data_IF_630484834315
#
_entry.id   IF_630484834315
#
_cell.length_a   1.000
_cell.length_b   1.000
_cell.length_c   1.000
_cell.angle_alpha   90.00
_cell.angle_beta   90.00
_cell.angle_gamma   90.00
#
_symmetry.space_group_name_H-M   'P 1'
#
loop_
_entity.id
_entity.type
_entity.pdbx_description
1 polymer ?
#
# COMPACT_ATOMS: atom_id res chain seq x y z
N UNK A 1 -4.65 12.37 -1.29
CA UNK A 1 -4.88 10.78 -1.03
C UNK A 1 -6.38 10.85 -1.01
N UNK A 2 -7.23 9.77 -1.42
CA UNK A 2 -8.84 10.04 -0.97
C UNK A 2 -9.59 8.61 -1.10
N UNK A 3 -10.33 8.25 -0.56
CA UNK A 3 -11.11 7.08 -0.07
C UNK A 3 -11.57 6.37 -1.61
N UNK A 4 -12.00 7.22 -2.09
CA UNK A 4 -12.85 6.86 -3.16
C UNK A 4 -14.51 6.70 -3.08
N UNK A 5 -14.57 7.51 -1.69
CA UNK A 5 -16.06 7.98 -1.63
C UNK A 5 -16.36 9.21 -1.86
N UNK A 6 -17.69 9.12 -2.89
CA UNK A 6 -17.79 10.71 -3.83
C UNK A 6 -18.61 11.38 -2.20
N UNK A 7 -18.46 12.77 -1.82
CA UNK A 7 -19.06 13.38 -1.03
C UNK A 7 -20.32 14.64 -1.63
N UNK A 8 -20.30 14.80 -3.09
CA UNK A 8 -21.26 15.73 -3.59
C UNK A 8 -21.22 15.67 -5.22
N UNK A 9 -22.10 15.21 -5.76
CA UNK A 9 -21.86 15.43 -7.38
C UNK A 9 -22.10 17.08 -7.59
N UNK A 10 -21.08 17.58 -8.21
CA UNK A 10 -20.95 18.59 -8.18
C UNK A 10 -21.08 19.13 -10.30
N UNK A 11 -21.01 20.21 -10.59
CA UNK A 11 -21.29 20.62 -12.17
C UNK A 11 -20.38 20.90 -12.77
N UNK A 12 -20.06 21.21 -13.84
CA UNK A 12 -18.86 21.84 -14.76
C UNK A 12 -19.69 23.13 -15.18
N UNK A 13 -19.00 24.12 -14.90
CA UNK A 13 -20.15 25.52 -14.91
C UNK A 13 -18.96 26.51 -16.36
N UNK A 14 -17.77 25.55 -15.91
CA UNK A 14 -16.81 26.41 -17.27
C UNK A 14 -15.99 25.94 -17.72
N UNK A 15 -15.30 25.74 -19.43
CA UNK A 15 -13.97 25.17 -19.42
C UNK A 15 -13.09 26.65 -20.44
N UNK A 16 -12.25 26.86 -20.24
CA UNK A 16 -11.78 27.74 -20.90
C UNK A 16 -10.24 26.92 -21.17
N UNK A 17 -10.12 27.40 -22.43
CA UNK A 17 -7.85 26.97 -22.93
C UNK A 17 -7.58 27.94 -22.50
N UNK A 18 -6.31 26.93 -21.88
CA UNK A 18 -5.25 27.43 -21.15
C UNK A 18 -3.92 27.49 -22.40
N UNK A 19 -2.96 28.17 -21.96
CA UNK A 19 -1.44 27.76 -22.72
C UNK A 19 -1.08 26.62 -22.60
N UNK A 20 -0.22 26.58 -23.47
CA UNK A 20 0.49 24.90 -23.79
C UNK A 20 -0.91 23.60 -23.45
N UNK A 21 -1.88 23.96 -24.20
CA UNK A 21 -2.85 23.11 -23.95
C UNK A 21 -3.35 22.34 -23.08
N UNK A 22 -3.19 22.90 -22.02
CA UNK A 22 -4.25 22.98 -20.39
C UNK A 22 -5.46 23.57 -20.59
N UNK A 23 -6.52 23.48 -19.76
CA UNK A 23 -7.83 23.87 -19.26
C UNK A 23 -7.79 24.06 -18.27
N UNK A 24 -9.00 25.25 -17.76
CA UNK A 24 -9.15 25.70 -16.89
C UNK A 24 -10.54 25.18 -16.59
N UNK A 25 -11.39 24.25 -15.76
CA UNK A 25 -12.71 24.33 -15.09
C UNK A 25 -12.90 24.82 -14.68
N UNK A 26 -13.81 25.10 -14.37
CA UNK A 26 -15.00 25.97 -12.99
C UNK A 26 -16.21 24.92 -12.81
N UNK A 27 -16.11 24.60 -11.47
CA UNK A 27 -16.73 23.93 -11.10
C UNK A 27 -17.96 24.53 -9.80
N UNK A 28 -18.86 23.96 -9.73
CA UNK A 28 -20.03 24.57 -8.87
C UNK A 28 -19.48 23.12 -8.03
N UNK A 29 -19.93 23.68 -6.56
CA UNK A 29 -20.21 22.51 -5.47
C UNK A 29 -20.70 23.33 -4.64
N UNK A 30 -22.11 22.53 -4.09
CA UNK A 30 -22.65 23.39 -3.28
C UNK A 30 -22.50 22.98 -1.07
N UNK A 31 -21.92 21.65 -1.34
CA UNK A 31 -21.24 21.52 -0.08
C UNK A 31 -19.76 21.15 0.20
N UNK A 32 -18.92 20.63 -0.87
CA UNK A 32 -17.90 21.07 -0.41
C UNK A 32 -17.22 22.65 -0.85
N UNK A 33 -16.64 23.23 -0.13
CA UNK A 33 -15.77 24.49 -0.03
C UNK A 33 -14.35 24.54 -0.01
N UNK A 34 -13.46 24.41 -0.79
CA UNK A 34 -12.20 24.05 -0.79
C UNK A 34 -11.68 25.51 -0.43
N UNK A 35 -10.38 25.28 0.34
CA UNK A 35 -9.77 26.50 0.26
C UNK A 35 -8.55 26.14 -0.60
N UNK A 36 -7.95 27.63 -1.29
CA UNK A 36 -6.60 27.82 -2.20
C UNK A 36 -5.61 27.06 -1.84
N UNK A 37 -4.97 26.02 -2.70
CA UNK A 37 -4.31 25.39 -2.84
C UNK A 37 -4.58 23.70 -2.43
N UNK A 38 -6.14 23.62 -1.96
CA UNK A 38 -6.15 22.20 -1.68
C UNK A 38 -6.64 21.28 -2.78
N UNK A 39 -6.46 19.82 -2.73
CA UNK A 39 -6.48 18.89 -3.57
C UNK A 39 -7.94 18.71 -3.67
N UNK A 40 -8.69 18.12 -4.84
CA UNK A 40 -9.91 18.03 -4.88
C UNK A 40 -9.92 16.67 -6.15
N UNK A 41 -10.58 15.69 -5.35
CA UNK A 41 -10.60 14.79 -6.70
C UNK A 41 -12.12 15.21 -7.51
N UNK A 42 -11.66 15.07 -9.03
CA UNK A 42 -13.14 15.63 -9.73
C UNK A 42 -12.65 13.83 -10.54
N UNK A 43 -13.73 13.47 -10.75
CA UNK A 43 -14.51 12.26 -11.44
C UNK A 43 -13.19 11.48 -11.25
N UNK A 44 -12.32 11.36 -9.88
CA UNK A 44 -11.10 10.93 -9.79
C UNK A 44 -9.52 11.51 -9.76
N UNK A 45 -10.47 12.55 -10.36
CA UNK A 45 -8.50 13.41 -10.89
C UNK A 45 -8.60 14.15 -9.70
N UNK A 46 -7.06 13.95 -8.96
CA UNK A 46 -6.39 14.82 -8.33
C UNK A 46 -6.21 16.24 -9.33
N UNK A 47 -6.75 16.94 -8.34
CA UNK A 47 -6.75 18.63 -9.16
C UNK A 47 -6.72 19.75 -7.97
N UNK A 48 -6.03 20.66 -8.11
CA UNK A 48 -5.71 21.93 -7.11
C UNK A 48 -6.57 23.01 -7.17
N UNK A 49 -7.71 23.07 -6.48
CA UNK A 49 -8.38 24.46 -6.49
C UNK A 49 -7.30 25.79 -6.79
N UNK A 50 -7.42 26.73 -7.75
CA UNK A 50 -6.49 27.69 -7.75
C UNK A 50 -7.55 29.10 -7.23
N UNK A 51 -8.59 29.02 -7.74
CA UNK A 51 -9.50 29.95 -7.34
C UNK A 51 -11.14 29.92 -6.98
N UNK A 52 -11.49 30.74 -5.79
CA UNK A 52 -12.76 30.25 -5.44
C UNK A 52 -13.60 31.56 -5.48
N UNK A 53 -14.73 31.22 -5.91
CA UNK A 53 -15.46 32.42 -5.97
C UNK A 53 -16.95 31.93 -5.07
N UNK A 54 -17.59 31.93 -4.33
CA UNK A 54 -19.13 31.42 -3.61
C UNK A 54 -19.05 30.11 -3.64
N UNK A 55 -19.88 29.64 -4.40
CA UNK A 55 -20.21 28.27 -4.93
C UNK A 55 -19.52 27.61 -5.98
N UNK A 56 -18.58 28.59 -6.20
CA UNK A 56 -17.64 27.68 -7.25
C UNK A 56 -15.88 27.73 -7.18
N UNK A 57 -15.51 26.58 -7.50
CA UNK A 57 -13.77 27.09 -7.87
C UNK A 57 -13.63 26.49 -9.04
N UNK A 58 -12.35 26.99 -9.69
CA UNK A 58 -11.22 26.44 -10.64
C UNK A 58 -10.51 25.76 -10.77
N UNK A 59 -10.09 25.04 -11.58
CA UNK A 59 -9.12 24.49 -11.59
C UNK A 59 -8.26 24.22 -13.01
N UNK A 60 -6.77 24.07 -12.56
CA UNK A 60 -6.23 23.79 -13.84
C UNK A 60 -5.70 22.20 -14.31
N UNK A 61 -5.82 21.93 -15.55
CA UNK A 61 -6.20 20.50 -15.85
C UNK A 61 -4.96 20.82 -17.25
N UNK A 62 -4.03 20.15 -16.77
CA UNK A 62 -2.40 20.00 -17.59
C UNK A 62 -2.95 19.31 -19.03
N UNK A 63 -2.32 19.19 -19.85
CA UNK A 63 -2.17 18.44 -21.18
C UNK A 63 -2.40 17.00 -20.87
N UNK A 64 -1.39 16.36 -20.28
CA UNK A 64 -0.94 15.13 -20.00
C UNK A 64 -2.53 14.66 -19.03
N UNK A 65 -3.31 15.42 -18.43
CA UNK A 65 -3.99 14.82 -17.64
C UNK A 65 -5.37 15.10 -18.27
N UNK A 66 -5.53 15.70 -19.24
CA UNK A 66 -6.26 15.92 -20.25
C UNK A 66 -6.28 14.89 -21.64
N UNK A 67 -5.52 14.49 -21.65
CA UNK A 67 -5.53 12.85 -22.61
C UNK A 67 -5.49 11.90 -22.01
N UNK A 68 -5.13 11.69 -20.66
CA UNK A 68 -5.54 10.34 -20.25
C UNK A 68 -6.93 10.34 -19.48
N UNK A 69 -7.99 11.45 -19.33
CA UNK A 69 -8.84 11.52 -18.63
C UNK A 69 -10.25 11.36 -19.16
N UNK A 70 -11.33 11.60 -18.86
CA UNK A 70 -12.39 12.12 -19.18
C UNK A 70 -12.51 13.51 -19.66
N UNK A 71 -11.86 14.18 -18.84
CA UNK A 71 -12.06 15.78 -18.39
C UNK A 71 -12.08 16.43 -19.46
N UNK A 72 -11.62 16.45 -20.71
CA UNK A 72 -11.78 17.38 -22.08
C UNK A 72 -12.90 16.89 -22.73
N UNK A 73 -13.49 16.06 -22.60
CA UNK A 73 -14.93 15.49 -23.35
C UNK A 73 -16.14 15.97 -22.58
N UNK A 74 -16.01 16.16 -20.86
CA UNK A 74 -17.07 16.98 -20.72
C UNK A 74 -17.47 18.14 -21.04
N UNK A 75 -18.63 18.35 -20.45
CA UNK A 75 -20.01 19.47 -21.38
C UNK A 75 -20.20 20.27 -20.20
N UNK A 76 -20.19 21.93 -20.22
CA UNK A 76 -20.82 22.56 -19.24
C UNK A 76 -22.33 21.89 -19.36
N UNK A 77 -23.07 22.21 -17.71
CA UNK A 77 -24.12 21.13 -16.90
C UNK A 77 -23.30 19.53 -17.10
N UNK A 78 -22.16 18.95 -17.37
CA UNK A 78 -22.55 17.79 -17.16
C UNK A 78 -21.54 17.64 -15.56
N UNK A 79 -22.80 16.36 -14.79
CA UNK A 79 -22.18 15.93 -13.92
C UNK A 79 -20.74 15.16 -12.86
N UNK A 80 -20.11 15.58 -12.22
CA UNK A 80 -18.81 15.54 -12.16
C UNK A 80 -18.89 14.75 -10.29
N UNK A 81 -18.23 13.81 -9.99
CA UNK A 81 -17.90 13.52 -8.89
C UNK A 81 -16.87 14.30 -7.80
N UNK A 82 -17.11 14.58 -6.91
CA UNK A 82 -16.34 15.49 -5.86
C UNK A 82 -15.95 14.82 -4.71
N UNK A 83 -14.81 14.43 -4.42
CA UNK A 83 -14.07 14.27 -3.05
C UNK A 83 -13.13 15.08 -2.62
N UNK A 84 -12.99 15.69 -1.28
CA UNK A 84 -11.58 16.63 -0.76
C UNK A 84 -10.95 15.30 -0.52
N UNK A 85 -9.82 16.13 -0.67
CA UNK A 85 -8.20 15.30 0.33
C UNK A 85 -8.49 14.55 1.51
N UNK A 86 -8.79 13.77 1.92
CA UNK A 86 -8.58 13.00 3.37
C UNK A 86 -7.59 13.22 3.99
N UNK A 87 -8.28 13.68 5.67
CA UNK A 87 -7.51 14.32 6.68
C UNK A 87 -7.40 12.80 7.45
N UNK A 88 -6.06 13.07 8.36
CA UNK A 88 -5.69 12.18 9.13
C UNK A 88 -6.64 11.65 10.12
N UNK A 89 -7.77 12.21 10.61
CA UNK A 89 -9.12 11.66 11.12
C UNK A 89 -10.22 11.08 10.42
N UNK A 90 -10.47 10.93 8.91
CA UNK A 90 -10.83 10.51 8.11
C UNK A 90 -10.25 8.72 7.90
N UNK A 91 -11.66 7.86 8.11
CA UNK A 91 -11.58 6.91 7.87
C UNK A 91 -11.60 6.30 6.75
N UNK A 92 -11.07 5.39 6.05
CA UNK A 92 -10.95 4.44 4.52
C UNK A 92 -12.13 3.66 4.75
N UNK A 93 -13.09 4.10 4.51
CA UNK A 93 -14.19 3.02 3.82
C UNK A 93 -14.13 2.96 2.76
N UNK A 94 -13.08 3.13 1.85
CA UNK A 94 -13.22 2.67 0.56
C UNK A 94 -11.87 2.17 0.03
N UNK A 95 -10.69 2.36 -0.55
CA UNK A 95 -9.58 1.91 -0.53
C UNK A 95 -8.67 3.04 -0.76
N UNK A 96 -7.11 3.37 -0.65
CA UNK A 96 -6.26 4.71 -0.97
C UNK A 96 -6.46 4.49 -2.54
N UNK A 97 -6.80 5.89 -2.83
CA UNK A 97 -7.30 6.61 -4.03
C UNK A 97 -5.78 7.42 -4.11
N UNK A 98 -5.32 7.97 -5.39
CA UNK A 98 -4.13 8.56 -5.44
C UNK A 98 -4.93 9.80 -5.50
N UNK A 99 -5.81 10.07 -7.38
CA UNK A 99 -6.44 10.69 -8.00
C UNK A 99 -5.81 10.45 -9.03
N UNK A 100 -4.51 9.80 -9.74
CA UNK A 100 -3.68 9.68 -10.70
C UNK A 100 -4.46 8.70 -11.60
N UNK A 101 -5.01 8.91 -12.53
CA UNK A 101 -5.83 8.24 -13.73
C UNK A 101 -4.98 7.36 -14.13
N UNK A 102 -5.14 6.08 -14.95
CA UNK A 102 -4.35 5.53 -15.55
C UNK A 102 -4.53 5.67 -17.20
N UNK A 103 -6.07 5.38 -16.99
CA UNK A 103 -6.67 5.63 -18.37
C UNK A 103 -8.17 5.73 -18.26
N UNK A 104 -8.78 6.65 -19.25
CA UNK A 104 -9.84 6.43 -19.49
C UNK A 104 -10.75 5.29 -20.35
N UNK A 105 -11.22 4.96 -19.24
CA UNK A 105 -12.03 2.98 -19.85
C UNK A 105 -13.37 3.95 -20.67
N UNK A 106 -13.70 2.93 -21.28
CA UNK A 106 -15.70 3.02 -21.88
C UNK A 106 -16.69 2.03 -21.20
N UNK A 107 -17.87 2.70 -20.92
CA UNK A 107 -18.69 1.93 -20.57
C UNK A 107 -19.31 1.28 -21.77
N UNK A 108 -19.46 -0.51 -22.12
CA UNK A 108 -19.94 -1.35 -22.66
C UNK A 108 -20.97 -1.64 -22.35
N UNK A 109 -21.49 -1.80 -21.08
CA UNK A 109 -22.85 -1.77 -20.42
C UNK A 109 -23.41 -1.50 -19.13
N UNK A 110 -24.34 -0.77 -18.78
CA UNK A 110 -25.16 -0.24 -17.79
C UNK A 110 -26.22 -1.09 -17.39
N UNK A 111 -26.76 -0.82 -15.75
CA UNK A 111 -27.45 -1.55 -14.96
C UNK A 111 -26.96 -1.51 -13.71
N UNK A 112 -27.36 -2.79 -13.04
CA UNK A 112 -26.64 -2.99 -11.58
C UNK A 112 -25.50 -3.49 -11.82
N UNK A 113 -25.09 -3.79 -13.03
CA UNK A 113 -23.45 -4.33 -13.22
C UNK A 113 -22.96 -3.50 -14.71
N UNK A 114 -22.03 -2.19 -14.40
CA UNK A 114 -21.11 -1.72 -15.64
C UNK A 114 -20.21 -2.59 -16.00
N UNK A 115 -20.34 -3.15 -17.01
CA UNK A 115 -19.14 -3.34 -17.94
C UNK A 115 -18.48 -2.59 -18.63
N UNK A 116 -17.26 -2.27 -18.12
CA UNK A 116 -16.57 -1.47 -18.52
C UNK A 116 -15.06 -1.89 -19.45
N UNK A 117 -14.63 -1.56 -20.43
CA UNK A 117 -13.70 -1.80 -21.51
C UNK A 117 -11.98 -0.81 -21.30
N UNK A 118 -11.32 -1.77 -21.09
CA UNK A 118 -10.09 -1.04 -20.72
C UNK A 118 -8.99 -1.11 -21.73
N UNK A 119 -7.70 -0.41 -21.69
CA UNK A 119 -6.78 -0.80 -22.34
C UNK A 119 -5.96 -2.17 -21.87
N UNK A 120 -5.22 -2.78 -22.93
CA UNK A 120 -5.24 -4.29 -22.94
C UNK A 120 -3.81 -4.30 -21.64
N UNK A 121 -3.24 -3.24 -21.51
CA UNK A 121 -1.94 -3.18 -20.44
C UNK A 121 -2.85 -3.12 -19.09
N UNK A 122 -3.76 -2.35 -18.66
CA UNK A 122 -4.61 -1.89 -17.80
C UNK A 122 -5.20 -3.07 -16.71
N UNK A 123 -6.11 -4.32 -18.36
CA UNK A 123 -6.58 -5.08 -17.98
C UNK A 123 -6.48 -6.01 -16.74
N UNK A 124 -4.66 -6.46 -17.01
CA UNK A 124 -3.31 -7.36 -16.50
C UNK A 124 -3.56 -6.69 -15.10
N UNK A 125 -4.02 -5.54 -14.53
CA UNK A 125 -3.73 -5.19 -12.91
C UNK A 125 -5.36 -5.57 -12.39
N UNK A 126 -6.26 -5.64 -13.30
CA UNK A 126 -7.11 -5.86 -12.28
C UNK A 126 -7.81 -7.28 -12.00
N UNK A 127 -8.14 -7.51 -10.65
CA UNK A 127 -8.59 -8.98 -10.11
C UNK A 127 -10.13 -8.89 -9.58
N UNK A 128 -10.63 -10.17 -10.25
CA UNK A 128 -11.59 -10.45 -9.46
C UNK A 128 -11.62 -10.07 -7.86
N UNK A 129 -13.11 -9.76 -6.75
CA UNK A 129 -13.17 -9.18 -6.04
C UNK A 129 -11.86 -8.02 -5.16
N UNK A 130 -10.79 -7.52 -5.94
CA UNK A 130 -10.16 -6.42 -6.03
C UNK A 130 -11.12 -4.74 -5.70
N UNK A 131 -10.16 -3.80 -5.37
CA UNK A 131 -10.63 -2.99 -5.62
C UNK A 131 -10.43 -1.71 -6.94
N UNK A 132 -11.40 -0.98 -7.48
CA UNK A 132 -11.05 -0.52 -8.49
C UNK A 132 -11.34 0.96 -8.08
N UNK A 133 -10.89 2.07 -8.77
CA UNK A 133 -11.71 3.47 -8.95
C UNK A 133 -12.14 3.73 -10.39
N UNK A 134 -13.50 3.90 -10.63
CA UNK A 134 -14.46 4.24 -11.21
C UNK A 134 -14.79 5.91 -10.93
N UNK A 135 -14.54 6.87 -12.05
CA UNK A 135 -14.73 7.88 -11.81
C UNK A 135 -14.67 9.08 -10.01
N UNK A 136 -13.52 7.72 -9.70
CA UNK A 136 -13.03 8.27 -8.22
C UNK A 136 -14.24 7.95 -7.44
N UNK A 137 -14.99 6.59 -7.86
CA UNK A 137 -16.03 6.17 -7.20
C UNK A 137 -15.23 4.62 -6.73
N UNK A 138 -15.02 4.00 -5.24
CA UNK A 138 -13.97 2.85 -4.65
C UNK A 138 -15.64 1.98 -5.06
N UNK A 139 -14.98 0.72 -5.58
CA UNK A 139 -15.88 0.12 -6.26
C UNK A 139 -14.82 -1.70 -5.97
N UNK A 140 -15.68 -2.52 -5.97
CA UNK A 140 -15.33 -4.07 -6.30
C UNK A 140 -15.65 -4.72 -7.51
N UNK A 141 -14.12 -5.32 -8.09
CA UNK A 141 -14.40 -6.08 -9.51
C UNK A 141 -15.76 -7.40 -9.30
N UNK A 142 -16.60 -7.64 -9.89
CA UNK A 142 -17.49 -9.33 -9.81
C UNK A 142 -16.65 -9.90 -11.17
N UNK A 143 -16.21 -9.46 -12.13
CA UNK A 143 -15.52 -10.11 -12.96
C UNK A 143 -14.56 -9.35 -13.81
N UNK A 144 -13.75 -10.49 -14.20
CA UNK A 144 -12.50 -9.78 -15.27
C UNK A 144 -12.54 -10.48 -16.53
N UNK A 145 -12.67 -9.93 -17.44
CA UNK A 145 -12.59 -10.81 -19.05
C UNK A 145 -11.55 -10.35 -19.87
N UNK A 146 -9.81 -11.12 -19.60
CA UNK A 146 -9.19 -10.71 -20.45
C UNK A 146 -8.99 -10.58 -21.76
N UNK A 147 -9.47 -11.57 -21.74
CA UNK A 147 -9.55 -11.67 -24.08
C UNK A 147 -10.55 -10.25 -24.95
N UNK A 148 -11.75 -9.91 -23.64
CA UNK A 148 -12.16 -8.64 -24.49
C UNK A 148 -11.85 -7.37 -23.31
N UNK A 149 -10.68 -7.37 -22.73
CA UNK A 149 -10.13 -6.19 -21.71
C UNK A 149 -11.32 -5.64 -21.20
N UNK A 150 -11.92 -6.32 -20.78
CA UNK A 150 -13.43 -5.92 -20.05
C UNK A 150 -13.43 -6.35 -18.69
N UNK A 151 -14.05 -5.20 -17.64
CA UNK A 151 -14.08 -6.03 -16.14
C UNK A 151 -15.60 -5.48 -15.86
N UNK A 152 -16.23 -5.94 -15.18
CA UNK A 152 -17.43 -5.62 -14.54
C UNK A 152 -17.43 -5.07 -13.04
N UNK A 153 -18.16 -4.83 -12.51
CA UNK A 153 -18.77 -3.74 -11.34
C UNK A 153 -19.60 -3.67 -10.58
N UNK A 154 -20.50 -4.17 -9.66
CA UNK A 154 -21.68 -4.26 -9.24
C UNK A 154 -21.71 -2.55 -8.82
N UNK A 155 -23.09 -2.57 -9.59
CA UNK A 155 -23.30 -0.85 -8.87
C UNK A 155 -24.70 -0.80 -7.72
N UNK A 156 -24.44 -0.37 -6.51
CA UNK A 156 -25.42 -0.71 -5.44
C UNK A 156 -26.31 0.70 -5.38
N UNK A 157 -27.86 0.77 -5.55
CA UNK A 157 -28.70 1.86 -5.67
C UNK A 157 -28.36 2.92 -5.23
N UNK A 158 -27.94 3.18 -3.31
CA UNK A 158 -27.10 3.67 -2.85
C UNK A 158 -26.34 4.77 -3.85
N UNK A 159 -25.01 4.04 -4.48
CA UNK A 159 -24.27 4.46 -5.20
C UNK A 159 -24.49 5.60 -6.54
N UNK A 160 -25.53 4.26 -7.11
CA UNK A 160 -26.19 5.42 -8.23
C UNK A 160 -26.88 6.90 -7.94
N UNK A 161 -27.13 6.59 -7.09
CA UNK A 161 -28.10 8.52 -6.62
C UNK A 161 -27.09 9.22 -6.04
N UNK A 162 -26.12 8.58 -5.70
CA UNK A 162 -24.69 9.51 -5.19
C UNK A 162 -23.51 10.03 -5.64
N UNK A 163 -23.95 9.10 -7.00
CA UNK A 163 -22.44 9.33 -7.81
C UNK A 163 -23.28 9.38 -9.07
N UNK A 164 -22.20 10.24 -10.20
CA UNK A 164 -22.64 10.00 -11.93
C UNK A 164 -23.06 8.70 -11.87
N UNK A 165 -22.64 7.78 -11.89
CA UNK A 165 -22.15 6.41 -12.28
C UNK A 165 -23.84 5.92 -12.49
N UNK A 166 -25.42 6.09 -11.96
CA UNK A 166 -26.72 5.94 -12.03
C UNK A 166 -26.86 6.97 -13.62
N UNK A 167 -26.24 7.58 -13.92
CA UNK A 167 -26.84 8.55 -15.51
C UNK A 167 -25.62 7.91 -16.73
N UNK A 168 -24.84 7.10 -16.41
CA UNK A 168 -23.90 6.57 -17.31
C UNK A 168 -24.83 5.69 -18.79
N UNK A 169 -23.97 5.96 -19.41
CA UNK A 169 -24.68 5.18 -20.72
C UNK A 169 -23.53 4.43 -21.93
N UNK A 170 -23.97 3.29 -22.47
CA UNK A 170 -23.00 2.67 -23.39
C UNK A 170 -22.43 3.52 -24.21
N UNK A 171 -21.33 3.55 -24.01
CA UNK A 171 -20.06 4.87 -25.29
C UNK A 171 -19.32 5.52 -24.05
N UNK A 172 -20.04 5.68 -23.12
CA UNK A 172 -19.44 6.89 -21.99
C UNK A 172 -18.14 6.64 -21.52
N UNK A 173 -17.30 7.68 -21.24
CA UNK A 173 -15.84 7.16 -20.56
C UNK A 173 -16.02 7.80 -19.30
N UNK A 174 -14.98 6.70 -18.65
CA UNK A 174 -14.83 6.69 -17.44
C UNK A 174 -13.49 6.88 -16.91
N UNK A 175 -13.06 7.64 -15.77
CA UNK A 175 -11.14 7.69 -15.72
C UNK A 175 -11.60 6.72 -14.71
N UNK A 176 -10.17 5.35 -15.11
CA UNK A 176 -9.85 4.59 -14.10
C UNK A 176 -8.80 4.79 -13.36
N UNK A 177 -8.90 4.04 -11.83
CA UNK A 177 -7.40 4.24 -11.31
C UNK A 177 -7.42 2.99 -10.98
N UNK A 178 -6.46 1.76 -10.77
CA UNK A 178 -5.84 0.87 -10.13
C UNK A 178 -5.74 0.99 -9.36
N UNK A 179 -5.93 -0.30 -8.24
CA UNK A 179 -5.69 -0.11 -6.89
C UNK A 179 -3.95 -0.04 -6.62
N UNK A 180 -3.21 1.13 -5.95
CA UNK A 180 -2.05 0.93 -5.89
C UNK A 180 -1.34 -0.02 -5.33
N UNK A 181 -1.80 -1.36 -4.00
CA UNK A 181 -1.45 -2.10 -4.21
C UNK A 181 -1.57 -3.24 -5.11
N UNK A 182 -2.90 -3.26 -5.90
CA UNK A 182 -2.35 -4.30 -7.03
C UNK A 182 -1.27 -3.97 -8.22
N UNK A 183 -0.93 -2.41 -8.48
CA UNK A 183 0.35 -1.88 -9.18
C UNK A 183 1.67 -2.61 -8.20
N UNK A 184 1.74 -2.77 -7.24
CA UNK A 184 2.97 -2.61 -6.73
C UNK A 184 3.07 -4.63 -6.53
N UNK A 185 2.06 -5.23 -6.45
CA UNK A 185 2.18 -6.73 -6.25
C UNK A 185 2.27 -6.70 -7.81
N UNK A 186 2.11 -6.27 -8.94
CA UNK A 186 2.72 -7.30 -10.12
C UNK A 186 3.90 -6.63 -10.43
N UNK A 187 4.31 -4.99 -10.02
CA UNK A 187 5.90 -4.80 -10.37
C UNK A 187 6.80 -6.19 -9.47
N UNK A 188 5.83 -6.20 -8.56
CA UNK A 188 7.14 -7.58 -7.67
C UNK A 188 6.89 -8.77 -8.60
N UNK A 189 5.76 -9.31 -9.16
CA UNK A 189 5.58 -10.54 -10.17
C UNK A 189 6.37 -10.44 -11.60
N UNK A 190 6.65 -9.40 -12.06
CA UNK A 190 7.27 -9.27 -13.37
C UNK A 190 8.72 -9.34 -13.13
N UNK A 191 9.12 -9.20 -12.12
CA UNK A 191 10.65 -9.35 -11.63
C UNK A 191 10.94 -10.64 -11.52
N UNK A 192 9.65 -12.03 -11.10
CA UNK A 192 9.90 -13.28 -10.87
C UNK A 192 9.90 -13.83 -11.90
N UNK A 193 8.93 -13.58 -12.89
CA UNK A 193 8.51 -14.34 -13.97
C UNK A 193 9.96 -13.98 -15.47
N UNK A 194 11.21 -13.96 -15.17
CA UNK A 194 11.98 -13.91 -15.85
C UNK A 194 13.00 -14.78 -15.62
N UNK A 195 12.62 -15.96 -14.08
CA UNK A 195 13.52 -17.12 -14.25
C UNK A 195 12.49 -18.25 -14.11
N UNK A 196 12.64 -19.08 -15.43
CA UNK A 196 11.48 -20.04 -15.92
C UNK A 196 11.53 -21.03 -14.35
N UNK A 197 10.68 -21.82 -14.65
CA UNK A 197 10.32 -22.68 -13.83
C UNK A 197 11.33 -23.14 -12.20
N UNK A 198 10.76 -21.95 -11.10
CA UNK A 198 10.92 -22.59 -10.36
C UNK A 198 9.88 -22.81 -9.14
N UNK A 199 9.90 -24.06 -9.01
CA UNK A 199 8.68 -24.67 -8.12
C UNK A 199 8.93 -24.00 -6.92
N UNK A 200 7.62 -23.69 -6.11
CA UNK A 200 7.13 -22.49 -4.99
C UNK A 200 7.64 -23.26 -3.70
N UNK A 201 9.40 -23.12 -3.89
CA UNK A 201 10.34 -23.53 -2.60
C UNK A 201 10.40 -21.97 -1.74
N UNK A 202 9.69 -21.92 -0.75
CA UNK A 202 9.88 -20.58 0.27
C UNK A 202 11.97 -20.34 -0.28
N UNK A 203 12.26 -19.77 -0.09
CA UNK A 203 13.43 -18.90 -0.48
C UNK A 203 14.62 -19.40 0.55
N UNK A 204 14.39 -20.73 -0.05
CA UNK A 204 15.88 -21.69 0.66
C UNK A 204 16.67 -21.49 -0.44
N UNK A 205 16.94 -20.58 -1.44
CA UNK A 205 17.26 -20.24 -2.53
C UNK A 205 19.13 -19.66 -2.30
N UNK A 206 19.92 -20.04 -1.57
CA UNK A 206 21.19 -19.93 -1.32
C UNK A 206 21.39 -21.01 -2.23
N UNK A 207 22.18 -21.06 -2.92
CA UNK A 207 22.59 -22.51 -3.75
C UNK A 207 24.05 -22.64 -2.79
N UNK A 208 24.08 -23.80 -1.78
CA UNK A 208 24.62 -24.18 -0.46
C UNK A 208 24.46 -23.32 0.71
N UNK A 209 23.38 -23.91 1.63
CA UNK A 209 23.31 -23.98 2.85
C UNK A 209 23.29 -22.55 3.51
N UNK A 210 22.09 -21.78 2.93
CA UNK A 210 22.28 -19.75 3.09
C UNK A 210 22.34 -19.86 4.84
N UNK A 211 23.35 -18.50 5.11
CA UNK A 211 23.72 -18.31 6.98
C UNK A 211 21.61 -17.55 7.19
N UNK A 212 21.94 -17.72 8.34
CA UNK A 212 20.81 -16.94 9.10
C UNK A 212 21.17 -15.43 9.88
N UNK A 213 20.97 -14.39 9.19
CA UNK A 213 21.29 -12.99 10.01
C UNK A 213 20.60 -12.83 11.31
N UNK A 214 21.20 -12.37 12.32
CA UNK A 214 20.65 -11.78 13.50
C UNK A 214 20.73 -10.29 12.89
N UNK A 215 19.83 -9.07 13.24
CA UNK A 215 20.00 -7.81 13.51
C UNK A 215 19.84 -7.46 15.04
N UNK A 216 20.76 -6.55 15.47
CA UNK A 216 20.30 -6.09 16.74
C UNK A 216 20.91 -4.86 16.67
N UNK A 217 19.83 -3.89 17.19
CA UNK A 217 19.56 -2.79 17.71
C UNK A 217 21.01 -2.66 18.81
N UNK A 218 21.63 -1.63 19.47
CA UNK A 218 22.23 -1.42 20.39
C UNK A 218 21.52 -0.44 21.43
N UNK A 219 20.36 0.61 20.90
CA UNK A 219 19.76 1.15 22.07
C UNK A 219 19.18 0.39 22.84
N UNK A 220 19.00 0.67 24.20
CA UNK A 220 19.15 -0.57 25.33
C UNK A 220 19.37 -1.73 25.06
N UNK A 221 21.15 -1.55 24.84
CA UNK A 221 21.51 -2.44 24.76
C UNK A 221 21.98 -3.92 25.52
N UNK A 222 21.48 -3.61 26.87
CA UNK A 222 21.88 -4.56 27.65
C UNK A 222 20.60 -5.74 27.43
N UNK A 223 19.19 -5.01 27.41
CA UNK A 223 18.03 -5.94 26.95
C UNK A 223 18.47 -6.44 25.36
N UNK A 224 18.68 -5.95 24.43
CA UNK A 224 19.48 -6.59 23.29
C UNK A 224 20.58 -7.73 23.53
N UNK A 225 21.57 -7.39 24.11
CA UNK A 225 22.29 -8.48 24.22
C UNK A 225 21.65 -9.83 24.71
N UNK A 226 21.27 -9.56 26.06
CA UNK A 226 19.99 -10.55 26.63
C UNK A 226 18.97 -11.22 25.45
N UNK A 227 18.47 -10.91 24.57
CA UNK A 227 17.72 -11.15 23.60
C UNK A 227 18.89 -11.93 22.60
N UNK A 228 19.77 -11.87 22.26
CA UNK A 228 20.74 -12.04 21.29
C UNK A 228 21.63 -13.58 22.20
N UNK A 229 21.94 -13.77 23.27
CA UNK A 229 22.24 -14.29 23.90
C UNK A 229 20.97 -15.80 24.40
N UNK A 230 19.33 -14.99 24.27
CA UNK A 230 18.62 -15.93 24.00
C UNK A 230 18.59 -16.87 22.78
N UNK A 231 19.07 -16.38 21.66
CA UNK A 231 19.18 -16.82 20.44
C UNK A 231 19.96 -17.94 20.22
N UNK A 232 21.07 -17.09 20.49
CA UNK A 232 22.42 -18.04 20.65
C UNK A 232 21.86 -19.28 21.19
N UNK A 233 21.42 -19.26 22.54
CA UNK A 233 21.31 -20.28 23.35
C UNK A 233 20.27 -21.64 22.41
N UNK A 234 18.95 -20.75 21.64
CA UNK A 234 18.24 -21.65 21.02
C UNK A 234 19.08 -22.51 19.71
N UNK A 235 20.16 -21.95 19.20
CA UNK A 235 20.22 -22.48 17.72
C UNK A 235 21.75 -23.26 18.76
N UNK A 236 22.58 -22.93 19.90
CA UNK A 236 23.23 -23.86 20.35
C UNK A 236 22.57 -25.13 20.73
N UNK A 237 21.76 -25.06 21.18
CA UNK A 237 20.62 -26.49 21.55
C UNK A 237 20.31 -27.43 20.71
N UNK A 238 20.40 -26.48 19.28
CA UNK A 238 19.30 -27.61 17.62
C UNK A 238 21.09 -27.58 17.15
N UNK A 239 21.81 -27.51 17.35
CA UNK A 239 23.12 -27.68 16.87
C UNK A 239 23.32 -27.10 15.76
N UNK A 240 23.17 -25.78 15.55
CA UNK A 240 23.46 -25.06 14.46
C UNK A 240 24.49 -24.36 14.17
N UNK A 241 25.45 -24.58 13.44
CA UNK A 241 27.18 -23.85 13.04
C UNK A 241 26.93 -22.49 13.64
N UNK A 242 27.96 -22.49 14.56
CA UNK A 242 28.43 -20.37 14.98
C UNK A 242 28.23 -19.77 13.45
N UNK A 243 29.29 -20.99 12.20
CA UNK A 243 30.02 -20.21 11.00
C UNK A 243 28.59 -19.79 10.09
N UNK A 244 27.16 -20.42 10.57
CA UNK A 244 26.21 -20.26 9.61
C UNK A 244 25.36 -19.19 10.33
N UNK A 245 25.60 -18.47 11.59
CA UNK A 245 24.91 -17.85 11.77
C UNK A 245 25.85 -15.68 11.84
N UNK A 246 25.14 -15.25 11.14
CA UNK A 246 26.00 -13.61 10.69
C UNK A 246 25.30 -12.83 11.91
N UNK A 247 25.92 -11.94 12.72
CA UNK A 247 25.08 -11.17 13.77
C UNK A 247 25.67 -9.61 12.94
N UNK A 248 24.98 -9.02 12.91
CA UNK A 248 24.63 -7.25 12.68
C UNK A 248 24.26 -6.29 13.94
N UNK A 249 25.28 -5.49 14.07
CA UNK A 249 24.89 -4.45 15.02
C UNK A 249 24.28 -3.21 13.99
N UNK A 250 23.62 -2.58 15.01
CA UNK A 250 23.29 -1.34 14.42
C UNK A 250 22.87 -0.36 15.19
N UNK A 251 22.28 1.15 15.04
CA UNK A 251 22.07 1.42 15.85
C UNK A 251 20.79 1.94 16.80
N UNK A 252 19.92 1.85 16.13
CA UNK A 252 18.80 1.66 17.01
C UNK A 252 17.69 0.90 15.92
N UNK A 253 16.20 0.97 16.74
CA UNK A 253 15.27 -0.16 16.52
C UNK A 253 14.80 -0.01 14.96
N UNK A 254 14.52 1.66 14.84
CA UNK A 254 14.05 2.16 13.60
C UNK A 254 14.75 1.97 12.36
N UNK A 255 15.88 1.70 12.65
CA UNK A 255 17.13 1.12 11.04
C UNK A 255 16.90 -0.45 11.14
N UNK A 256 16.30 -0.95 12.09
CA UNK A 256 15.90 -2.71 11.75
C UNK A 256 15.66 -2.43 9.89
N UNK A 257 14.49 -2.23 9.62
CA UNK A 257 13.65 -2.22 8.12
C UNK A 257 15.02 -2.35 7.09
N UNK A 258 15.67 -1.22 6.83
CA UNK A 258 16.85 -0.72 5.76
C UNK A 258 18.08 -1.87 5.90
N UNK A 259 18.29 -2.13 7.30
CA UNK A 259 19.39 -3.06 7.18
C UNK A 259 18.72 -4.86 6.62
N UNK A 260 17.51 -4.54 7.06
CA UNK A 260 17.30 -5.89 7.03
C UNK A 260 16.61 -5.83 4.74
N UNK A 261 16.59 -5.07 4.34
CA UNK A 261 16.10 -5.18 3.06
C UNK A 261 17.91 -5.17 2.51
N UNK A 262 18.87 -4.45 3.00
CA UNK A 262 20.23 -4.69 2.64
C UNK A 262 20.64 -6.30 3.00
N UNK A 263 20.37 -6.41 3.73
CA UNK A 263 20.47 -8.40 3.68
C UNK A 263 19.93 -9.30 3.02
N UNK A 264 18.48 -9.04 2.87
CA UNK A 264 17.85 -9.82 1.90
C UNK A 264 17.86 -9.58 0.45
N UNK A 265 18.87 -8.39 -0.13
CA UNK A 265 19.36 -8.19 -1.31
C UNK A 265 20.65 -8.79 -1.64
N UNK A 266 21.29 -9.08 -0.61
CA UNK A 266 22.62 -9.64 -0.66
C UNK A 266 22.31 -11.02 -1.29
N UNK A 267 20.84 -11.83 -1.24
CA UNK A 267 20.88 -13.41 -1.21
C UNK A 267 21.41 -14.55 -0.21
N UNK A 268 22.50 -14.02 0.72
CA UNK A 268 23.26 -14.93 1.30
C UNK A 268 22.56 -15.25 2.85
N UNK A 269 21.33 -15.17 2.83
CA UNK A 269 20.96 -15.29 4.24
C UNK A 269 19.26 -16.08 3.56
N UNK A 270 18.98 -17.41 4.42
CA UNK A 270 17.93 -18.09 4.48
C UNK A 270 16.63 -17.52 5.11
N UNK A 271 17.29 -16.79 6.58
CA UNK A 271 16.06 -16.06 7.32
C UNK A 271 16.94 -15.36 8.12
N UNK A 272 16.37 -14.45 8.74
CA UNK A 272 16.94 -13.25 9.52
C UNK A 272 15.88 -13.34 10.98
N UNK A 273 16.46 -12.47 12.24
CA UNK A 273 15.97 -12.51 12.82
C UNK A 273 16.09 -10.69 13.50
N UNK A 274 15.34 -9.78 14.18
CA UNK A 274 15.64 -8.82 13.97
C UNK A 274 15.13 -8.49 15.67
N UNK A 275 16.32 -8.67 16.46
CA UNK A 275 16.13 -7.95 17.70
C UNK A 275 16.58 -6.63 18.14
N UNK A 276 15.40 -6.20 19.07
CA UNK A 276 15.69 -4.55 19.52
C UNK A 276 14.83 -4.66 20.48
N UNK A 277 14.80 -3.85 21.51
CA UNK A 277 13.92 -2.77 22.26
C UNK A 277 13.73 -1.41 22.40
N UNK A 278 11.97 -1.37 22.44
CA UNK A 278 11.61 -0.04 22.51
C UNK A 278 11.39 0.19 23.83
N UNK A 279 11.50 1.08 24.36
CA UNK A 279 10.49 1.64 25.89
C UNK A 279 9.77 2.83 25.90
N UNK A 280 8.64 2.94 26.51
CA UNK A 280 8.00 4.09 26.20
C UNK A 280 8.35 4.91 27.11
N UNK A 281 9.01 6.12 26.58
CA UNK A 281 9.35 7.33 26.96
C UNK A 281 7.97 8.45 27.20
N UNK A 282 8.38 9.67 27.76
CA UNK A 282 7.27 10.84 27.57
C UNK A 282 6.43 11.00 26.21
N UNK A 283 7.44 10.61 25.21
CA UNK A 283 6.49 11.44 24.08
C UNK A 283 6.17 10.22 23.18
N UNK A 284 5.23 10.98 22.27
CA UNK A 284 4.66 9.83 21.30
C UNK A 284 5.88 9.49 20.01
N UNK A 285 6.84 9.98 20.21
CA UNK A 285 7.79 9.07 19.00
C UNK A 285 8.02 7.73 19.44
N UNK A 286 7.99 7.15 20.80
CA UNK A 286 7.42 5.96 20.95
C UNK A 286 6.75 4.97 20.27
N UNK A 287 5.37 5.62 19.73
CA UNK A 287 4.41 5.33 18.97
C UNK A 287 4.90 5.02 17.38
N UNK A 288 5.47 5.97 16.96
CA UNK A 288 6.20 6.40 15.96
C UNK A 288 7.28 5.05 15.12
N UNK A 289 8.13 4.87 16.12
CA UNK A 289 9.27 4.10 16.13
C UNK A 289 8.76 2.19 15.81
N UNK A 290 7.58 2.35 16.87
CA UNK A 290 7.47 0.89 17.06
C UNK A 290 6.46 0.88 15.40
N UNK A 291 5.63 1.84 14.64
CA UNK A 291 4.68 1.33 13.99
C UNK A 291 5.50 1.35 12.53
N UNK A 292 6.62 2.04 12.30
CA UNK A 292 7.56 2.46 11.48
C UNK A 292 8.13 0.90 11.76
N UNK A 293 9.23 0.11 12.52
CA UNK A 293 9.60 -1.18 12.81
C UNK A 293 8.64 -2.15 12.26
N UNK A 294 7.53 -2.30 12.86
CA UNK A 294 6.65 -3.61 12.56
C UNK A 294 6.17 -3.35 11.16
N UNK A 295 5.77 -1.90 10.68
CA UNK A 295 5.17 -2.27 9.38
C UNK A 295 6.46 -2.38 8.13
N UNK A 296 7.29 -1.68 9.14
CA UNK A 296 9.04 -2.21 7.88
C UNK A 296 8.97 -3.81 7.53
N UNK A 297 9.39 -4.31 8.62
CA UNK A 297 9.81 -5.41 8.65
C UNK A 297 9.07 -6.70 8.62
N UNK A 298 7.66 -6.49 9.00
CA UNK A 298 6.51 -7.18 7.96
C UNK A 298 6.46 -7.47 6.38
N UNK A 299 6.24 -5.89 5.88
CA UNK A 299 6.26 -5.29 4.51
C UNK A 299 7.72 -6.11 4.08
N UNK A 300 8.92 -5.80 4.02
CA UNK A 300 10.21 -7.05 3.64
C UNK A 300 9.47 -8.47 3.34
N UNK A 301 9.44 -9.43 4.32
CA UNK A 301 9.43 -10.34 4.56
C UNK A 301 8.38 -10.70 3.71
N UNK A 302 7.15 -10.12 3.93
CA UNK A 302 6.12 -10.57 2.25
C UNK A 302 6.65 -10.58 1.23
N UNK A 303 7.51 -9.39 1.11
CA UNK A 303 7.84 -9.06 -0.61
C UNK A 303 9.03 -9.87 -0.97
N UNK A 304 9.86 -10.16 -0.26
CA UNK A 304 10.41 -11.08 -0.07
C UNK A 304 10.67 -12.53 -0.31
N UNK A 305 9.52 -12.94 -0.08
CA UNK A 305 9.49 -13.89 0.66
C UNK A 305 10.33 -14.70 1.42
N UNK A 306 10.63 -14.35 2.47
CA UNK A 306 12.03 -14.77 3.29
C UNK A 306 11.29 -14.52 4.46
N UNK A 307 11.51 -15.85 5.38
CA UNK A 307 11.10 -15.84 7.17
C UNK A 307 12.19 -14.48 8.19
N UNK A 308 11.49 -13.41 8.16
CA UNK A 308 11.68 -12.82 9.27
C UNK A 308 11.31 -12.76 10.31
N UNK A 309 11.95 -13.50 11.60
CA UNK A 309 11.26 -13.16 12.65
C UNK A 309 11.46 -11.80 13.62
N UNK A 310 10.21 -11.40 14.39
CA UNK A 310 9.97 -10.28 14.90
C UNK A 310 10.00 -10.28 16.31
N UNK A 311 11.73 -9.72 16.86
CA UNK A 311 12.39 -10.13 18.26
C UNK A 311 12.25 -8.62 18.71
N UNK A 312 11.42 -7.76 18.14
CA UNK A 312 11.70 -6.35 18.61
C UNK A 312 10.81 -6.29 19.68
N UNK A 313 11.04 -6.13 21.18
CA UNK A 313 10.66 -5.40 22.53
C UNK A 313 9.95 -4.08 22.24
N UNK A 314 8.52 -4.22 22.29
CA UNK A 314 7.87 -2.74 22.53
C UNK A 314 7.07 -3.10 23.93
N UNK A 315 7.72 -1.90 24.87
CA UNK A 315 7.61 -2.49 26.42
C UNK A 315 7.13 -0.73 27.05
N UNK A 316 6.26 -1.10 28.30
CA UNK A 316 6.02 0.28 28.54
C UNK A 316 6.81 0.74 29.66
N UNK A 317 7.97 -0.48 30.23
CA UNK A 317 8.56 0.29 31.20
C UNK A 317 10.00 -0.89 31.07
N UNK A 318 10.91 -0.70 31.56
CA UNK A 318 12.51 -1.69 31.64
C UNK A 318 11.91 -3.11 32.05
N UNK A 319 11.26 -3.18 33.69
CA UNK A 319 10.83 -4.43 34.09
C UNK A 319 10.39 -5.23 33.10
N UNK A 320 9.45 -5.51 32.09
CA UNK A 320 8.71 -5.10 30.88
C UNK A 320 9.96 -5.91 29.92
N UNK A 321 10.98 -5.39 29.67
CA UNK A 321 11.65 -5.38 28.82
C UNK A 321 12.94 -6.36 29.23
N UNK A 322 12.93 -6.04 30.82
CA UNK A 322 14.02 -7.40 31.44
C UNK A 322 13.34 -8.82 31.50
N UNK A 323 11.96 -9.12 31.51
CA UNK A 323 11.58 -10.43 31.53
C UNK A 323 11.62 -10.70 30.57
N UNK A 324 11.55 -10.25 29.00
CA UNK A 324 11.69 -10.74 28.32
C UNK A 324 12.58 -10.84 27.71
N UNK A 325 13.51 -10.31 27.93
CA UNK A 325 15.17 -10.85 27.38
C UNK A 325 16.45 -11.46 28.53
N UNK A 326 15.97 -11.65 29.65
CA UNK A 326 16.64 -12.55 30.52
C UNK A 326 16.89 -14.08 30.51
N UNK A 327 17.08 -14.43 31.54
CA UNK A 327 17.84 -16.03 31.57
C UNK A 327 16.84 -17.16 31.45
N UNK A 328 15.64 -16.74 31.80
CA UNK A 328 14.75 -17.71 31.68
C UNK A 328 14.14 -17.72 29.94
N UNK A 329 15.07 -18.63 29.48
CA UNK A 329 14.33 -19.06 28.02
C UNK A 329 13.05 -19.13 27.62
N UNK A 330 12.07 -19.67 28.74
CA UNK A 330 10.65 -19.80 27.77
C UNK A 330 10.28 -18.61 27.94
N UNK A 331 11.17 -17.44 28.76
CA UNK A 331 10.29 -16.02 28.62
C UNK A 331 11.47 -15.00 27.57
N UNK A 332 12.09 -15.43 27.01
CA UNK A 332 13.31 -14.87 26.53
C UNK A 332 12.68 -14.87 25.06
N UNK A 333 12.28 -13.35 24.12
CA UNK A 333 11.94 -13.65 23.29
C UNK A 333 12.76 -13.50 22.13
N UNK A 334 14.04 -13.59 22.21
CA UNK A 334 15.06 -13.89 20.86
C UNK A 334 15.14 -15.66 21.27
N UNK A 335 15.33 -16.11 22.32
CA UNK A 335 15.48 -17.56 22.08
C UNK A 335 13.60 -17.95 21.55
N UNK A 336 12.25 -17.65 21.61
CA UNK A 336 11.64 -17.69 20.89
C UNK A 336 11.62 -17.58 19.36
N UNK A 337 12.22 -16.76 19.16
CA UNK A 337 12.49 -16.14 17.38
C UNK A 337 13.21 -17.14 16.84
N UNK A 338 14.66 -17.28 18.06
CA UNK A 338 15.39 -18.24 16.81
C UNK A 338 14.99 -20.13 16.61
N UNK A 339 13.93 -20.42 17.71
CA UNK A 339 12.89 -21.56 17.66
C UNK A 339 12.10 -21.62 16.29
N UNK A 340 11.69 -20.34 16.51
CA UNK A 340 10.34 -20.51 15.30
C UNK A 340 10.77 -20.18 13.69
N UNK A 341 12.42 -20.02 13.54
CA UNK A 341 12.77 -19.66 13.05
C UNK A 341 13.44 -20.90 12.39
N UNK A 342 13.68 -21.63 13.65
CA UNK A 342 14.02 -23.37 12.92
C UNK A 342 13.17 -23.95 12.60
N UNK A 343 12.06 -23.82 13.39
CA UNK A 343 10.78 -24.91 13.22
C UNK A 343 10.23 -24.51 11.41
N UNK A 344 10.34 -22.99 11.12
CA UNK A 344 9.93 -23.18 10.00
C UNK A 344 10.51 -23.35 9.17
N UNK A 345 11.74 -23.73 8.93
CA UNK A 345 12.48 -24.41 8.07
C UNK A 345 12.52 -26.10 8.23
N UNK A 346 11.86 -27.00 9.05
CA UNK A 346 11.61 -28.02 9.37
C UNK A 346 10.40 -28.28 8.82
N UNK A 347 9.36 -27.32 8.67
CA UNK A 347 7.87 -27.43 8.28
C UNK A 347 8.22 -27.84 6.91
N UNK A 348 7.43 -28.89 6.11
CA UNK A 348 7.44 -28.85 4.80
C UNK A 348 6.21 -27.92 4.35
N UNK A 349 6.63 -27.74 3.21
CA UNK A 349 5.88 -26.16 2.01
C UNK A 349 5.64 -27.02 1.51
#
# INVERSE_FOLDING_TARGET
MFTGIVKEIGLIKGKTPSQNGSMILEIISKQIKPKLGDSISINGVCLTAKKISGKTFEVDVVHETLKRTNLKKLKIGTPVNLEPAMTIADAINGHFVTGHIDAAGTIIQTGNTLEISVPKKLINFIFEKGSIAVNGVSLTVTAVNKSKNTFSVAVIPFTKTHTNLGGLKAGDKVNIEIDIMARYAKKHENKTLNKKNAKLKLGMGGKNGGKIGIIVSQYNENISDGLLKGAQKAFQKNNTLKKNIEVINIPGAFEIPLMLKILVDSGKFKGLIALGCVIKGETDHYYAVCKGVTYGIQTISIQHKIPIMFGVLMCRNLKQARTRSGEDLKMNKGYECAISLLNLFKSPL
#
